data_IF_591554348921
#
_entry.id   IF_591554348921
#
_cell.length_a   1.000
_cell.length_b   1.000
_cell.length_c   1.000
_cell.angle_alpha   90.00
_cell.angle_beta   90.00
_cell.angle_gamma   90.00
#
_symmetry.space_group_name_H-M   'P 1'
#
loop_
_entity.id
_entity.type
_entity.pdbx_description
1 polymer ?
#
# COMPACT_ATOMS: atom_id res chain seq x y z
N UNK A 1 -12.18 -6.36 3.11
CA UNK A 1 -11.23 -5.90 1.92
C UNK A 1 -10.11 -6.28 2.54
N UNK A 2 -9.47 -6.58 1.27
CA UNK A 2 -7.90 -7.13 1.46
C UNK A 2 -6.95 -6.17 0.71
N UNK A 3 -6.20 -5.90 1.44
CA UNK A 3 -4.54 -4.64 0.33
C UNK A 3 -3.45 -5.83 -0.22
N UNK A 4 -3.14 -5.08 -0.88
CA UNK A 4 -2.02 -6.20 -1.81
C UNK A 4 -0.94 -5.16 -1.44
N UNK A 5 0.43 -5.76 -1.26
CA UNK A 5 1.16 -4.84 -1.61
C UNK A 5 2.67 -5.48 -2.33
N UNK A 6 2.58 -4.70 -3.34
CA UNK A 6 3.93 -5.60 -4.36
C UNK A 6 5.07 -4.55 -4.13
N UNK A 7 5.99 -5.18 -2.62
CA UNK A 7 7.01 -4.31 -2.65
C UNK A 7 8.28 -4.30 -3.14
N UNK A 8 8.95 -2.63 -3.65
CA UNK A 8 9.78 -2.54 -4.48
C UNK A 8 10.72 -1.54 -3.91
N UNK A 9 12.27 -1.71 -4.14
CA UNK A 9 12.98 0.11 -3.66
C UNK A 9 12.64 0.87 -4.56
N UNK A 10 11.83 0.52 -5.21
CA UNK A 10 12.01 1.70 -6.84
C UNK A 10 10.86 2.01 -6.25
N UNK A 11 9.32 0.98 -7.36
CA UNK A 11 8.44 1.35 -6.85
C UNK A 11 7.67 0.47 -6.23
N UNK A 12 6.58 1.11 -5.10
CA UNK A 12 5.95 -0.24 -4.33
C UNK A 12 4.59 0.08 -4.72
N UNK A 13 3.83 -1.15 -5.11
CA UNK A 13 2.21 -1.11 -5.85
C UNK A 13 1.65 -1.17 -4.36
N UNK A 14 0.24 -0.80 -4.37
CA UNK A 14 -0.70 -1.12 -3.94
C UNK A 14 -2.28 -1.25 -4.07
N UNK A 15 -3.01 -2.38 -4.16
CA UNK A 15 -3.93 -2.75 -4.52
C UNK A 15 -5.17 -3.25 -3.48
N UNK A 16 -6.08 -2.68 -3.51
CA UNK A 16 -7.05 -3.22 -2.45
C UNK A 16 -8.52 -3.52 -3.36
N UNK A 17 -8.45 -4.78 -2.77
CA UNK A 17 -9.31 -5.66 -3.64
C UNK A 17 -10.97 -5.68 -2.27
N UNK A 18 -12.39 -5.94 -3.01
CA UNK A 18 -13.63 -5.87 -2.08
C UNK A 18 -13.59 -7.88 -2.03
N UNK A 19 -14.58 -8.26 -1.52
CA UNK A 19 -15.32 -9.65 -1.40
C UNK A 19 -14.98 -10.66 -2.28
N UNK A 20 -15.41 -9.67 -3.79
CA UNK A 20 -15.84 -10.73 -4.84
C UNK A 20 -14.75 -10.22 -5.68
N UNK A 21 -13.37 -9.65 -5.30
CA UNK A 21 -12.01 -10.08 -5.97
C UNK A 21 -12.07 -8.84 -6.85
N UNK A 22 -12.79 -7.62 -6.66
CA UNK A 22 -12.71 -6.76 -7.59
C UNK A 22 -11.76 -5.50 -7.15
N UNK A 23 -11.03 -4.88 -7.89
CA UNK A 23 -10.15 -3.73 -7.44
C UNK A 23 -10.78 -2.63 -7.16
N UNK A 24 -10.65 -2.24 -6.16
CA UNK A 24 -10.95 -0.61 -5.70
C UNK A 24 -10.23 0.40 -5.13
N UNK A 25 -9.06 0.21 -5.46
CA UNK A 25 -7.89 0.79 -5.27
C UNK A 25 -6.89 0.48 -6.05
N UNK A 26 -5.95 1.12 -6.62
CA UNK A 26 -4.57 0.62 -7.22
C UNK A 26 -3.84 1.93 -7.26
N UNK A 27 -2.71 1.82 -6.29
CA UNK A 27 -2.07 3.06 -6.70
C UNK A 27 -0.76 2.62 -6.23
N UNK A 28 0.35 3.74 -6.67
CA UNK A 28 1.88 3.06 -6.63
C UNK A 28 2.35 4.62 -5.36
N UNK A 29 3.70 3.79 -5.19
CA UNK A 29 4.25 4.85 -4.60
C UNK A 29 6.20 4.95 -5.35
N UNK A 30 6.33 6.05 -5.86
CA UNK A 30 7.58 6.19 -6.35
C UNK A 30 8.92 6.31 -5.29
N UNK A 31 9.85 5.42 -5.37
CA UNK A 31 10.52 5.37 -3.93
C UNK A 31 11.78 5.95 -4.26
N UNK A 32 12.12 5.99 -5.55
CA UNK A 32 13.17 7.13 -6.32
C UNK A 32 13.87 7.81 -5.94
N UNK A 33 12.95 8.98 -5.39
CA UNK A 33 13.45 9.96 -4.52
C UNK A 33 13.74 9.69 -3.00
N UNK A 34 13.91 8.83 -2.54
CA UNK A 34 14.35 8.68 -1.07
C UNK A 34 15.93 7.77 -1.47
N UNK A 35 16.59 8.33 -0.51
CA UNK A 35 18.18 7.77 -0.87
C UNK A 35 18.62 6.81 0.25
N UNK A 36 17.45 6.58 1.06
CA UNK A 36 18.38 5.60 1.80
C UNK A 36 17.13 4.79 2.61
N UNK A 37 17.00 3.24 2.89
CA UNK A 37 16.19 2.34 3.25
C UNK A 37 15.29 2.74 4.28
N UNK A 38 15.63 3.44 5.20
CA UNK A 38 14.57 4.01 6.44
C UNK A 38 14.07 5.03 5.81
N UNK A 39 14.12 6.30 4.85
CA UNK A 39 12.85 7.29 4.59
C UNK A 39 12.32 6.35 3.59
N UNK A 40 12.78 5.23 2.32
CA UNK A 40 11.56 4.43 2.22
C UNK A 40 10.48 3.81 3.03
N UNK A 41 11.03 3.22 3.92
CA UNK A 41 9.99 2.06 4.97
C UNK A 41 9.43 3.55 5.20
N UNK A 42 9.24 4.66 5.53
CA UNK A 42 8.67 5.69 6.28
C UNK A 42 7.41 6.67 4.99
N UNK A 43 8.16 6.20 3.76
CA UNK A 43 7.15 6.99 2.74
C UNK A 43 6.37 5.66 2.69
N UNK A 44 6.41 4.18 2.43
CA UNK A 44 5.94 2.87 2.50
C UNK A 44 4.43 3.24 3.56
N UNK A 45 5.10 3.08 4.86
CA UNK A 45 4.31 2.99 6.19
C UNK A 45 3.13 4.55 6.26
N UNK A 46 3.38 5.87 5.53
CA UNK A 46 2.57 6.86 5.28
C UNK A 46 1.67 6.25 4.89
N UNK A 47 1.60 5.73 3.32
CA UNK A 47 0.68 5.41 2.43
C UNK A 47 -0.30 4.34 2.52
N UNK A 48 0.56 3.31 3.61
CA UNK A 48 -0.53 2.37 4.01
C UNK A 48 -1.66 2.58 5.38
N UNK A 49 -0.79 3.98 6.04
CA UNK A 49 -1.49 4.22 7.21
C UNK A 49 -2.80 4.63 6.35
N UNK A 50 -2.58 5.78 5.31
CA UNK A 50 -3.68 6.74 4.83
C UNK A 50 -4.43 5.41 4.17
N UNK A 51 -4.01 4.26 3.58
CA UNK A 51 -5.22 3.27 3.03
C UNK A 51 -5.84 2.73 3.75
N UNK A 52 -5.11 2.70 5.53
CA UNK A 52 -6.30 2.12 6.43
C UNK A 52 -7.28 3.00 6.51
N UNK A 53 -6.69 4.61 6.89
CA UNK A 53 -7.87 5.37 7.04
C UNK A 53 -9.23 5.70 6.10
N UNK A 54 -8.48 5.55 4.85
CA UNK A 54 -9.55 5.85 4.10
C UNK A 54 -10.84 4.90 4.11
N UNK A 55 -10.03 3.30 4.18
CA UNK A 55 -11.10 2.15 4.16
C UNK A 55 -11.09 2.13 6.08
N UNK A 56 -11.39 2.94 7.07
CA UNK A 56 -11.62 3.02 7.96
C UNK A 56 -12.43 1.02 8.50
N UNK A 57 -11.57 0.55 9.19
CA UNK A 57 -12.21 -0.93 9.66
C UNK A 57 -12.43 -1.99 8.74
N UNK A 58 -12.48 -1.38 7.14
CA UNK A 58 -12.94 -2.96 6.51
C UNK A 58 -11.83 -3.39 5.85
N UNK A 59 -10.18 -3.25 5.57
CA UNK A 59 -9.07 -3.73 5.44
C UNK A 59 -9.03 -5.18 6.19
N UNK A 60 -9.16 -6.03 6.06
CA UNK A 60 -9.21 -7.63 6.83
C UNK A 60 -7.84 -7.97 7.03
N UNK A 61 -7.20 -8.52 5.62
CA UNK A 61 -5.76 -8.98 5.59
C UNK A 61 -4.84 -8.09 4.47
N UNK A 62 -3.79 -8.16 5.30
CA UNK A 62 -3.06 -7.35 4.09
C UNK A 62 -1.59 -8.34 3.62
N UNK A 63 -1.36 -8.84 2.39
CA UNK A 63 -0.58 -9.54 1.85
C UNK A 63 0.42 -8.38 1.33
N UNK A 64 1.47 -8.86 1.79
CA UNK A 64 3.27 -8.48 1.10
C UNK A 64 3.39 -9.55 0.14
#
# INVERSE_FOLDING_TARGET
MILGIDVSTSITGFAVTDMEGKIVLSEACDLRRDKDFFSKSLTIRAKILDILESYSGKIEHIYI
#
